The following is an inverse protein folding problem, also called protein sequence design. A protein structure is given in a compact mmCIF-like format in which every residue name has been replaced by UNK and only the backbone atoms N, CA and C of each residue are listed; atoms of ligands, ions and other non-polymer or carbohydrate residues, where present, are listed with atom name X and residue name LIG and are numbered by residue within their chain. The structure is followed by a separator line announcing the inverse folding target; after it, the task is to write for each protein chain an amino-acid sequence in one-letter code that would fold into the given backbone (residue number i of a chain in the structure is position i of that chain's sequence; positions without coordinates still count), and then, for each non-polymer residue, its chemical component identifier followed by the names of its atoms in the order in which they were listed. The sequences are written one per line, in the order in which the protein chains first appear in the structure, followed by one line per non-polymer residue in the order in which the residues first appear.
data_IF_958991761484
#
_entry.id   IF_958991761484
#
_cell.length_a   1.000
_cell.length_b   1.000
_cell.length_c   1.000
_cell.angle_alpha   90.00
_cell.angle_beta   90.00
_cell.angle_gamma   90.00
#
_symmetry.space_group_name_H-M   'P 1'
#
loop_
_entity.id
_entity.type
_entity.pdbx_description
1 polymer ?
#
# COMPACT_ATOMS: atom_id res chain seq x y z
N UNK A 1 -16.21 26.04 7.20
CA UNK A 1 -15.59 26.36 6.44
C UNK A 1 -14.41 24.57 6.13
N UNK A 2 -14.58 24.36 4.75
CA UNK A 2 -14.16 22.54 5.01
C UNK A 2 -12.73 23.24 3.42
N UNK A 3 -11.64 23.02 4.00
CA UNK A 3 -10.66 23.70 2.82
C UNK A 3 -11.07 23.14 1.27
N UNK A 4 -10.99 23.95 0.59
CA UNK A 4 -11.51 23.75 -1.56
C UNK A 4 -10.34 22.93 -2.13
N UNK A 5 -9.01 22.11 -0.92
CA UNK A 5 -8.43 21.47 -2.21
C UNK A 5 -8.64 20.25 -2.20
N UNK A 6 -9.57 19.24 -1.98
CA UNK A 6 -10.15 17.96 -1.63
C UNK A 6 -11.37 17.85 -2.60
N UNK A 7 -11.67 18.25 -3.89
CA UNK A 7 -13.06 18.00 -4.34
C UNK A 7 -12.58 17.65 -5.80
N UNK A 8 -11.13 17.71 -6.73
CA UNK A 8 -11.01 17.39 -8.01
C UNK A 8 -10.12 15.52 -7.57
N UNK A 9 -10.01 15.22 -6.52
CA UNK A 9 -9.15 14.00 -6.26
C UNK A 9 -9.23 12.77 -5.47
N UNK A 10 -10.85 12.81 -5.98
CA UNK A 10 -12.11 11.71 -5.36
C UNK A 10 -11.98 10.31 -6.24
N UNK A 11 -11.67 10.81 -7.25
CA UNK A 11 -12.57 9.27 -8.35
C UNK A 11 -11.05 8.59 -8.73
N UNK A 12 -9.89 9.46 -8.81
CA UNK A 12 -8.49 8.21 -9.05
C UNK A 12 -8.21 7.89 -7.60
N UNK A 13 -8.40 8.39 -6.61
CA UNK A 13 -8.06 8.07 -5.32
C UNK A 13 -8.71 6.95 -4.79
N UNK A 14 -10.08 6.91 -4.86
CA UNK A 14 -10.77 5.29 -4.59
C UNK A 14 -10.59 4.76 -5.68
N UNK A 15 -10.29 4.73 -6.89
CA UNK A 15 -9.87 3.52 -7.27
C UNK A 15 -8.25 2.69 -7.25
N UNK A 16 -7.02 3.77 -6.85
CA UNK A 16 -6.28 3.62 -6.23
C UNK A 16 -6.69 2.74 -4.99
N UNK A 17 -7.45 3.35 -3.65
CA UNK A 17 -7.55 2.58 -3.02
C UNK A 17 -7.98 1.13 -3.11
N UNK A 18 -8.93 1.12 -4.04
CA UNK A 18 -9.71 0.08 -4.13
C UNK A 18 -8.81 -1.32 -4.36
N UNK A 19 -7.92 -1.41 -4.80
CA UNK A 19 -6.90 -1.90 -5.98
C UNK A 19 -5.67 -2.48 -4.59
N UNK A 20 -5.49 -1.48 -3.73
CA UNK A 20 -4.65 -1.66 -2.62
C UNK A 20 -4.98 -2.44 -1.69
N UNK A 21 -6.74 -1.96 -1.39
CA UNK A 21 -7.02 -2.63 0.05
C UNK A 21 -7.50 -3.76 -0.39
N UNK A 22 -7.82 -4.75 -2.08
CA UNK A 22 -7.55 -5.96 -2.18
C UNK A 22 -6.53 -6.64 -2.05
N UNK A 23 -5.33 -5.84 -2.75
CA UNK A 23 -4.48 -6.58 -1.94
C UNK A 23 -4.15 -6.62 -0.52
N UNK A 24 -4.12 -5.96 0.10
CA UNK A 24 -3.70 -5.66 1.68
C UNK A 24 -4.98 -6.63 2.52
N UNK A 25 -6.03 -6.99 1.72
CA UNK A 25 -7.26 -8.17 1.93
C UNK A 25 -6.85 -9.15 1.93
N UNK A 26 -6.13 -9.52 0.80
CA UNK A 26 -5.86 -10.89 -0.06
C UNK A 26 -4.87 -11.26 0.34
N UNK A 27 -3.42 -10.78 0.12
CA UNK A 27 -2.19 -11.17 0.48
C UNK A 27 -1.60 -10.36 1.90
N UNK A 28 -1.86 -9.23 2.28
CA UNK A 28 -1.38 -8.41 3.46
C UNK A 28 -2.14 -8.95 4.86
N UNK A 29 -1.29 -9.60 5.69
CA UNK A 29 -1.74 -9.73 7.34
C UNK A 29 -1.53 -8.08 7.92
N UNK A 30 -2.65 -7.66 8.96
CA UNK A 30 -2.80 -6.46 9.41
C UNK A 30 -1.90 -7.41 10.82
N UNK A 31 -0.76 -7.13 11.32
CA UNK A 31 -0.13 -7.33 12.88
C UNK A 31 0.90 -6.01 13.44
N UNK A 32 0.27 -5.90 14.64
CA UNK A 32 0.89 -4.70 14.99
C UNK A 32 3.26 -5.00 15.26
N UNK A 33 2.93 -5.81 15.41
CA UNK A 33 4.58 -6.79 15.68
C UNK A 33 4.98 -6.97 14.16
N UNK A 34 4.36 -7.19 13.19
CA UNK A 34 5.23 -7.50 12.18
C UNK A 34 5.31 -5.91 11.56
N UNK A 35 6.35 -5.78 10.58
CA UNK A 35 7.01 -5.08 9.58
C UNK A 35 7.66 -6.40 8.23
N UNK A 36 7.30 -5.43 6.98
CA UNK A 36 7.53 -5.57 5.97
C UNK A 36 8.31 -5.03 4.86
N UNK A 37 9.44 -4.70 4.21
CA UNK A 37 10.72 -3.85 3.24
C UNK A 37 9.28 -3.81 2.08
N UNK A 38 9.74 -2.53 1.75
CA UNK A 38 8.91 -1.65 0.94
C UNK A 38 9.24 -1.87 -0.46
N UNK A 39 10.31 -2.37 -0.88
CA UNK A 39 10.91 -3.32 -2.01
C UNK A 39 9.84 -4.69 -1.88
N UNK A 40 9.76 -5.63 -0.97
CA UNK A 40 8.97 -7.02 -0.62
C UNK A 40 7.40 -6.68 -1.14
N UNK A 41 7.52 -5.54 -0.31
CA UNK A 41 5.61 -5.31 -0.39
C UNK A 41 5.43 -4.95 -2.07
N UNK A 42 6.25 -4.41 -2.47
CA UNK A 42 6.12 -3.59 -3.91
C UNK A 42 6.19 -5.08 -4.98
N UNK A 43 7.14 -5.37 -4.74
CA UNK A 43 6.71 -6.86 -5.75
C UNK A 43 5.98 -7.85 -5.35
N UNK A 44 5.63 -7.86 -4.32
CA UNK A 44 4.25 -8.71 -4.28
C UNK A 44 2.84 -8.00 -4.78
N UNK A 45 2.91 -6.77 -4.46
CA UNK A 45 1.49 -5.94 -5.04
C UNK A 45 1.88 -6.18 -6.62
N UNK A 46 2.92 -6.25 -7.07
CA UNK A 46 2.62 -6.07 -8.62
C UNK A 46 2.59 -7.17 -9.14
N UNK A 47 3.05 -8.44 -8.72
CA UNK A 47 2.78 -10.04 -8.89
C UNK A 47 1.08 -9.82 -8.83
N UNK A 48 0.77 -9.78 -7.53
CA UNK A 48 -0.71 -9.72 -7.78
C UNK A 48 -1.66 -8.96 -8.21
N UNK A 49 -1.07 -7.55 -8.29
CA UNK A 49 -1.74 -7.13 -10.06
C UNK A 49 -1.76 -7.68 -10.93
N UNK A 50 -1.13 -8.46 -11.55
CA UNK A 50 -0.28 -9.46 -12.50
C UNK A 50 -1.29 -10.31 -12.75
N UNK A 51 -1.04 -10.88 -12.08
CA UNK A 51 -2.21 -12.12 -11.75
C UNK A 51 -3.96 -11.77 -11.53
N UNK A 52 -3.98 -10.48 -11.02
CA UNK A 52 -5.53 -10.13 -11.13
C UNK A 52 -5.91 -9.18 -12.41
N UNK A 53 -5.07 -9.31 -13.50
CA UNK A 53 -5.40 -8.63 -14.52
C UNK A 53 -5.06 -6.95 -14.85
N UNK A 54 -4.53 -6.77 -13.32
CA UNK A 54 -4.46 -5.35 -13.26
C UNK A 54 -2.89 -4.56 -13.31
N UNK A 55 -3.14 -3.41 -13.92
CA UNK A 55 -1.71 -2.79 -13.91
C UNK A 55 -1.20 -2.10 -12.51
N UNK A 56 0.18 -2.78 -12.26
CA UNK A 56 0.48 -1.99 -10.70
C UNK A 56 0.76 -0.64 -11.17
N UNK A 57 0.00 -0.45 -9.96
CA UNK A 57 0.64 1.24 -10.14
C UNK A 57 1.92 1.75 -9.40
N UNK A 58 2.18 2.84 -9.52
CA UNK A 58 3.66 2.96 -9.23
C UNK A 58 4.12 3.20 -7.34
N UNK A 59 5.19 2.72 -7.19
CA UNK A 59 5.51 2.65 -5.48
C UNK A 59 4.93 3.76 -4.85
N UNK A 60 5.02 4.86 -4.93
CA UNK A 60 4.74 6.30 -4.44
C UNK A 60 3.09 5.99 -4.44
N UNK A 61 2.11 5.66 -4.95
CA UNK A 61 0.74 5.65 -5.15
C UNK A 61 0.57 4.50 -4.54
N UNK A 62 1.41 3.55 -3.99
CA UNK A 62 0.84 2.44 -2.73
C UNK A 62 1.28 2.95 -1.91
N UNK A 63 2.46 4.12 -1.50
CA UNK A 63 2.60 4.12 -0.27
C UNK A 63 1.86 5.24 0.31
N UNK A 64 1.19 6.29 -0.28
CA UNK A 64 0.46 7.27 0.19
C UNK A 64 -1.15 5.75 0.10
N UNK A 65 -1.66 5.57 -0.55
CA UNK A 65 -2.34 4.48 -0.27
C UNK A 65 -2.36 3.87 1.43
N UNK A 66 -1.15 3.54 1.61
CA UNK A 66 -0.56 2.71 3.14
C UNK A 66 -0.76 3.72 4.08
N UNK A 67 -0.51 5.10 3.92
CA UNK A 67 -0.32 6.01 4.76
C UNK A 67 -1.91 6.57 5.04
N UNK A 68 -2.46 6.44 4.08
CA UNK A 68 -4.08 7.03 4.02
C UNK A 68 -4.65 5.81 5.03
N UNK A 69 -4.25 4.51 5.11
CA UNK A 69 -5.11 3.57 5.64
C UNK A 69 -4.76 3.59 7.30
N UNK A 70 -3.34 4.64 7.46
CA UNK A 70 -3.07 4.77 8.71
C UNK A 70 -1.40 4.10 9.05
N UNK A 71 -1.32 3.19 8.11
CA UNK A 71 0.07 2.73 8.12
C UNK A 71 1.29 4.29 8.06
N UNK A 72 2.22 3.59 8.91
CA UNK A 72 3.32 4.54 8.83
C UNK A 72 5.04 3.73 8.08
N UNK A 73 5.70 4.50 7.24
CA UNK A 73 6.84 3.74 6.65
C UNK A 73 7.90 4.11 7.51
N UNK A 74 8.65 3.42 7.60
CA UNK A 74 10.04 3.55 8.61
C UNK A 74 10.99 3.31 7.74
N UNK A 75 12.82 3.68 7.81
CA UNK A 75 13.66 3.37 7.84
C UNK A 75 14.82 3.09 8.82
N UNK A 76 15.38 2.01 8.40
CA UNK A 76 16.39 1.56 9.39
C UNK A 76 17.81 1.30 8.29
N UNK A 77 18.67 0.75 9.17
CA UNK A 77 19.81 0.45 8.04
C UNK A 77 19.91 -0.62 7.30
N UNK A 78 18.79 -1.45 6.94
CA UNK A 78 18.18 -2.67 5.57
C UNK A 78 17.34 -1.91 4.63
N UNK A 79 16.72 -0.24 4.96
CA UNK A 79 16.43 0.31 3.76
C UNK A 79 14.61 0.88 4.51
N UNK A 80 14.42 0.97 3.91
CA UNK A 80 12.54 1.41 3.57
C UNK A 80 11.88 0.05 4.29
N UNK A 81 10.99 0.35 5.19
CA UNK A 81 9.74 -0.63 5.21
C UNK A 81 8.66 0.10 6.09
N UNK A 82 7.36 -1.19 6.03
CA UNK A 82 5.88 -0.70 7.02
C UNK A 82 6.04 -1.23 8.07
N UNK A 83 5.48 -0.66 8.96
CA UNK A 83 5.48 -1.02 10.27
C UNK A 83 3.84 -1.48 10.06
N UNK A 84 3.15 -3.07 11.10
CA UNK A 84 1.62 -3.08 11.31
C UNK A 84 0.99 -3.52 10.44
N UNK A 85 2.07 -4.30 9.08
CA UNK A 85 1.80 -4.65 8.39
C UNK A 85 2.49 -5.63 7.90
N UNK A 86 2.23 -7.12 7.30
CA UNK A 86 3.17 -7.93 6.44
C UNK A 86 2.31 -8.38 5.60
N UNK A 87 3.60 -9.14 4.69
CA UNK A 87 3.00 -10.14 3.47
C UNK A 87 3.37 -11.59 3.84
N UNK A 88 2.67 -12.54 3.57
CA UNK A 88 2.90 -13.94 3.26
C UNK A 88 4.21 -14.17 2.25
N UNK A 89 5.29 -14.46 2.86
CA UNK A 89 6.77 -14.49 2.05
C UNK A 89 7.27 -15.43 2.76
N UNK A 90 6.95 -16.35 2.31
CA UNK A 90 7.89 -18.11 2.90
C UNK A 90 8.92 -17.79 2.13
#
# INVERSE_FOLDING_TARGET
MVPEAVKSSGREYRSEMDTVAGFLNDECFMETTSRVGVGTLYEQYASWCNAQGKQPRTIIQFGKALTSQGYEKKRDSSGWYWVGLTTYSI
#
